data_IF_084865889308
#
_entry.id   IF_084865889308
#
_cell.length_a   1.000
_cell.length_b   1.000
_cell.length_c   1.000
_cell.angle_alpha   90.00
_cell.angle_beta   90.00
_cell.angle_gamma   90.00
#
_symmetry.space_group_name_H-M   'P 1'
#
loop_
_entity.id
_entity.type
_entity.pdbx_description
1 polymer ?
#
# COMPACT_ATOMS: atom_id res chain seq x y z
N UNK A 1 -45.54 21.52 2.70
CA UNK A 1 -44.80 20.41 2.52
C UNK A 1 -43.07 20.36 2.59
N UNK A 2 -42.67 19.72 3.59
CA UNK A 2 -41.19 20.26 3.20
C UNK A 2 -40.49 19.19 2.41
N UNK A 3 -39.69 20.29 1.55
CA UNK A 3 -38.82 19.52 0.66
C UNK A 3 -38.07 18.15 1.66
N UNK A 4 -37.95 17.49 -0.02
CA UNK A 4 -36.87 16.15 0.85
C UNK A 4 -35.18 16.90 0.82
N UNK A 5 -34.66 16.76 1.77
CA UNK A 5 -33.06 17.44 1.64
C UNK A 5 -32.49 16.11 1.21
N UNK A 6 -31.81 16.07 -0.10
CA UNK A 6 -30.52 15.78 -0.67
C UNK A 6 -30.09 15.12 0.47
N UNK A 7 -30.15 14.16 0.91
CA UNK A 7 -28.99 13.51 1.66
C UNK A 7 -27.68 12.89 1.07
N UNK A 8 -26.69 13.40 1.18
CA UNK A 8 -25.38 13.22 0.10
C UNK A 8 -25.07 12.26 0.89
N UNK A 9 -24.70 10.81 0.46
CA UNK A 9 -24.16 9.80 1.21
C UNK A 9 -22.75 9.49 0.80
N UNK A 10 -21.82 9.86 1.53
CA UNK A 10 -20.06 9.52 1.15
C UNK A 10 -20.21 8.06 1.36
N UNK A 11 -19.66 6.83 0.62
CA UNK A 11 -19.67 5.63 1.04
C UNK A 11 -18.02 5.45 0.88
N UNK A 12 -17.25 5.89 0.10
CA UNK A 12 -15.63 5.98 0.46
C UNK A 12 -14.48 7.14 -0.07
N UNK A 13 -13.17 6.73 0.79
CA UNK A 13 -12.50 8.21 0.40
C UNK A 13 -11.45 7.28 0.29
N UNK A 14 -10.35 8.17 -0.51
CA UNK A 14 -9.29 7.61 -1.51
C UNK A 14 -7.85 7.36 -0.63
N UNK A 15 -7.31 6.66 -0.63
CA UNK A 15 -6.35 6.70 -0.25
C UNK A 15 -4.88 6.24 -1.15
N UNK A 16 -3.91 7.09 -1.14
CA UNK A 16 -2.96 6.73 -1.90
C UNK A 16 -1.86 5.90 -0.72
N UNK A 17 -1.23 4.99 -1.04
CA UNK A 17 0.14 4.45 -0.61
C UNK A 17 1.18 4.92 -1.04
N UNK A 18 1.52 6.21 -1.27
CA UNK A 18 2.65 6.44 -1.81
C UNK A 18 3.62 7.37 -0.63
N UNK A 19 5.21 6.69 -1.11
CA UNK A 19 6.02 7.53 -0.21
C UNK A 19 6.39 8.37 -0.89
N UNK A 20 5.41 9.95 -0.99
CA UNK A 20 5.72 11.15 -1.21
C UNK A 20 7.31 11.79 -1.17
N UNK A 21 7.90 12.08 -1.74
CA UNK A 21 9.43 12.61 -1.85
C UNK A 21 8.90 13.93 -1.13
N UNK A 22 9.76 14.14 0.23
CA UNK A 22 9.75 15.05 1.02
C UNK A 22 9.94 15.03 2.83
N UNK A 23 9.95 15.76 4.04
CA UNK A 23 10.67 15.76 4.83
C UNK A 23 9.93 14.87 5.77
N UNK A 24 9.01 13.95 5.49
CA UNK A 24 8.59 12.70 6.46
C UNK A 24 8.99 11.64 5.31
N UNK A 25 8.99 11.51 4.39
CA UNK A 25 10.05 9.92 3.73
C UNK A 25 11.37 9.88 4.54
N UNK A 26 11.63 10.46 4.79
CA UNK A 26 12.98 10.59 5.56
C UNK A 26 12.79 9.13 6.66
N UNK A 27 11.65 9.12 7.83
CA UNK A 27 11.21 8.31 8.72
C UNK A 27 10.50 6.69 8.29
N UNK A 28 10.40 6.75 6.92
CA UNK A 28 9.49 5.45 6.24
C UNK A 28 11.04 4.61 5.83
N UNK A 29 12.10 5.28 5.48
CA UNK A 29 13.19 4.61 5.48
C UNK A 29 13.99 3.89 6.68
N UNK A 30 13.46 5.18 8.10
CA UNK A 30 14.36 3.91 9.56
C UNK A 30 13.21 3.39 9.92
N UNK A 31 11.61 3.26 9.19
CA UNK A 31 10.85 1.93 9.91
C UNK A 31 11.08 1.20 9.09
N UNK A 32 11.27 1.03 7.85
CA UNK A 32 11.76 0.03 6.87
C UNK A 32 12.99 -0.78 7.35
N UNK A 33 14.34 0.64 7.62
CA UNK A 33 15.39 -0.39 8.07
C UNK A 33 15.01 -1.32 9.73
N UNK A 34 14.43 -0.30 10.30
CA UNK A 34 14.37 -1.26 11.74
C UNK A 34 13.62 -2.72 11.45
N UNK A 35 12.52 -2.77 10.66
CA UNK A 35 11.92 -3.87 10.13
C UNK A 35 12.85 -5.33 9.39
N UNK A 36 14.17 -4.74 8.59
CA UNK A 36 14.91 -5.27 7.70
C UNK A 36 15.36 -5.80 8.69
N UNK A 37 16.08 -5.29 9.72
CA UNK A 37 17.23 -5.17 10.54
C UNK A 37 16.75 -6.26 11.89
N UNK A 38 15.61 -6.28 11.92
CA UNK A 38 14.94 -7.09 12.84
C UNK A 38 15.05 -8.91 11.87
N UNK A 39 14.53 -8.75 10.87
CA UNK A 39 14.18 -9.78 10.11
C UNK A 39 15.28 -10.22 9.58
N UNK A 40 16.47 -9.34 9.64
CA UNK A 40 17.92 -10.01 9.35
C UNK A 40 18.97 -10.96 10.57
N UNK A 41 18.34 -9.92 11.88
CA UNK A 41 18.92 -10.46 13.18
C UNK A 41 18.13 -11.91 13.28
N UNK A 42 17.04 -12.12 13.14
CA UNK A 42 16.20 -13.27 13.09
C UNK A 42 16.20 -14.28 12.25
N UNK A 43 17.82 -14.08 11.05
CA UNK A 43 17.66 -14.94 10.30
C UNK A 43 16.62 -15.47 9.65
N UNK A 44 15.88 -14.91 9.24
CA UNK A 44 14.33 -15.26 8.73
C UNK A 44 14.24 -15.26 7.52
N UNK A 45 14.47 -15.98 7.03
CA UNK A 45 13.58 -15.46 5.29
C UNK A 45 12.38 -15.73 5.59
N UNK A 46 11.31 -15.21 6.04
CA UNK A 46 10.31 -14.62 6.36
C UNK A 46 9.29 -13.81 5.58
N UNK A 47 8.10 -14.66 4.71
CA UNK A 47 7.01 -14.24 3.82
C UNK A 47 6.72 -12.89 5.29
N UNK A 48 6.71 -11.64 5.32
CA UNK A 48 6.48 -10.55 6.15
C UNK A 48 5.38 -11.22 6.97
N UNK A 49 5.75 -12.06 8.10
CA UNK A 49 4.71 -12.64 8.92
C UNK A 49 4.48 -12.60 10.31
N UNK A 50 5.78 -11.89 11.31
CA UNK A 50 6.32 -11.55 12.42
C UNK A 50 5.40 -9.96 12.22
N UNK A 51 4.61 -9.94 13.24
CA UNK A 51 4.55 -8.66 13.69
C UNK A 51 5.34 -7.35 14.25
N UNK A 52 5.10 -6.18 13.57
CA UNK A 52 6.17 -5.57 13.36
C UNK A 52 6.40 -3.75 14.51
N UNK A 53 4.42 -3.87 14.35
CA UNK A 53 4.23 -2.34 15.13
C UNK A 53 3.12 -3.34 16.32
N UNK A 54 2.99 -3.22 17.58
CA UNK A 54 1.85 -3.11 18.48
C UNK A 54 0.87 -1.83 18.61
N UNK A 55 -0.12 -2.08 18.46
CA UNK A 55 -1.05 -0.21 18.82
C UNK A 55 -2.34 -0.97 19.07
N UNK A 56 -2.91 -0.75 20.45
CA UNK A 56 -3.90 -0.62 21.30
C UNK A 56 -4.27 -2.10 21.01
N UNK A 57 -3.58 -2.91 20.93
CA UNK A 57 -4.07 -4.52 20.73
C UNK A 57 -3.89 -5.24 19.47
N UNK A 58 -3.78 -4.26 18.91
CA UNK A 58 -3.21 -4.73 16.52
C UNK A 58 -2.54 -4.73 16.69
N UNK A 59 -1.89 -5.65 15.95
CA UNK A 59 -0.75 -6.22 15.54
C UNK A 59 -0.29 -6.92 14.08
N UNK A 60 0.41 -5.74 13.13
CA UNK A 60 0.66 -4.99 11.98
C UNK A 60 1.79 -5.75 11.95
N UNK A 61 1.79 -7.02 11.09
CA UNK A 61 2.84 -7.43 10.50
C UNK A 61 3.54 -6.37 8.95
N UNK A 62 2.94 -5.74 8.30
CA UNK A 62 3.29 -5.15 7.00
C UNK A 62 3.19 -3.35 7.29
N UNK A 63 3.17 -2.63 7.11
CA UNK A 63 2.73 -1.22 6.68
C UNK A 63 1.78 -0.82 6.04
N UNK A 64 1.58 -1.50 4.74
CA UNK A 64 0.18 -1.36 4.04
C UNK A 64 -1.17 -1.12 5.18
N UNK A 65 -1.18 -2.44 5.95
CA UNK A 65 -2.16 -2.34 6.89
C UNK A 65 -2.18 -1.48 7.74
N UNK A 66 -1.13 -0.95 8.48
CA UNK A 66 -1.14 0.27 9.66
C UNK A 66 -1.34 1.51 8.80
N UNK A 67 -1.14 1.83 7.50
CA UNK A 67 -1.27 2.80 6.54
C UNK A 67 -2.57 2.61 6.52
N UNK A 68 -3.67 1.48 5.93
CA UNK A 68 -4.79 1.38 5.65
C UNK A 68 -6.00 1.85 7.00
N UNK A 69 -5.29 1.04 8.28
CA UNK A 69 -5.81 1.44 9.81
C UNK A 69 -5.82 3.04 10.59
N UNK A 70 -5.17 3.15 10.26
CA UNK A 70 -4.51 4.94 10.54
C UNK A 70 -5.68 5.78 9.86
N UNK A 71 -5.90 5.67 8.61
CA UNK A 71 -6.61 6.20 7.93
C UNK A 71 -8.15 6.24 8.87
N UNK A 72 -8.63 4.77 8.72
CA UNK A 72 -10.04 4.52 9.20
C UNK A 72 -10.00 4.94 10.77
N UNK A 73 -9.00 5.51 11.59
CA UNK A 73 -8.80 5.64 12.85
C UNK A 73 -9.15 7.26 12.76
N UNK A 74 -8.50 7.68 12.07
CA UNK A 74 -8.69 9.40 11.28
C UNK A 74 -10.33 9.36 11.25
N UNK A 75 -10.98 8.78 10.73
CA UNK A 75 -12.20 8.74 10.00
C UNK A 75 -13.34 8.70 11.30
N UNK A 76 -12.70 7.89 12.26
CA UNK A 76 -13.47 7.46 13.37
C UNK A 76 -13.43 8.32 14.37
N UNK A 77 -12.30 9.38 14.38
CA UNK A 77 -12.12 10.19 15.09
C UNK A 77 -12.84 11.74 14.73
N UNK A 78 -13.51 11.94 13.63
CA UNK A 78 -14.04 13.23 12.95
C UNK A 78 -15.20 12.87 12.87
N UNK A 79 -16.07 11.88 13.48
CA UNK A 79 -17.35 10.88 13.64
C UNK A 79 -17.80 10.71 12.29
N UNK A 80 -16.62 9.80 10.76
CA UNK A 80 -17.39 9.02 10.12
C UNK A 80 -16.94 8.17 9.59
N UNK A 81 -17.37 7.01 10.92
CA UNK A 81 -16.75 5.84 10.88
C UNK A 81 -17.68 4.96 10.12
N UNK A 82 -18.61 5.50 9.28
CA UNK A 82 -19.81 4.98 8.20
C UNK A 82 -19.23 4.63 6.82
N UNK A 83 -18.26 5.97 6.76
CA UNK A 83 -17.13 5.87 5.74
C UNK A 83 -16.29 5.16 5.31
N UNK A 84 -16.28 3.91 4.01
CA UNK A 84 -14.98 3.25 3.97
C UNK A 84 -13.85 3.48 3.23
N UNK A 85 -13.20 3.06 2.75
CA UNK A 85 -11.71 3.19 2.50
C UNK A 85 -11.55 2.41 1.01
N UNK A 86 -11.24 3.12 -0.06
CA UNK A 86 -10.71 2.36 -1.00
C UNK A 86 -9.19 3.27 -1.01
N UNK A 87 -8.33 2.07 -1.63
CA UNK A 87 -6.40 2.62 -1.79
C UNK A 87 -6.68 2.75 -3.34
N UNK A 88 -6.83 4.02 -3.17
CA UNK A 88 -6.69 4.44 -5.31
C UNK A 88 -5.46 4.29 -6.01
N UNK A 89 -4.10 4.34 -4.63
CA UNK A 89 -3.14 4.19 -5.66
C UNK A 89 -2.18 3.25 -4.65
N UNK A 90 -1.40 2.41 -5.04
CA UNK A 90 -0.09 1.67 -4.43
C UNK A 90 0.79 0.65 -5.59
N UNK A 91 2.10 1.04 -5.35
CA UNK A 91 3.08 0.16 -6.02
C UNK A 91 4.21 0.63 -5.48
N UNK A 92 5.23 0.00 -6.24
CA UNK A 92 6.70 0.29 -5.75
C UNK A 92 7.64 0.34 -7.24
N UNK A 93 8.55 1.17 -7.34
CA UNK A 93 9.32 1.24 -8.50
C UNK A 93 10.41 0.62 -8.53
N UNK A 94 10.56 -0.01 -9.62
CA UNK A 94 11.69 -1.22 -10.41
C UNK A 94 12.92 -0.60 -10.52
N UNK A 95 13.27 0.96 -11.12
CA UNK A 95 13.97 1.64 -11.17
C UNK A 95 14.25 2.67 -9.86
N UNK A 96 15.19 3.14 -9.23
CA UNK A 96 15.60 4.51 -8.96
C UNK A 96 17.42 4.52 -8.36
N UNK A 97 17.06 5.80 -7.59
CA UNK A 97 18.81 5.75 -6.72
C UNK A 97 18.51 5.12 -5.44
N UNK A 98 19.44 3.64 -5.56
CA UNK A 98 19.60 3.10 -4.14
C UNK A 98 19.58 1.66 -4.29
N UNK A 99 19.51 1.23 -3.69
CA UNK A 99 19.39 -0.12 -3.23
C UNK A 99 18.22 -1.24 -3.09
N UNK A 100 16.85 -0.64 -2.89
CA UNK A 100 15.60 -0.66 -2.83
C UNK A 100 14.57 -0.68 -3.79
N UNK A 101 15.11 0.03 -4.43
CA UNK A 101 14.38 0.37 -5.92
C UNK A 101 14.85 -0.01 -6.93
N UNK A 102 14.34 -1.55 -6.98
CA UNK A 102 14.36 -2.85 -8.27
C UNK A 102 13.69 -3.59 -8.75
N UNK A 103 13.48 -4.51 -9.89
CA UNK A 103 12.21 -5.38 -9.84
C UNK A 103 12.35 -6.02 -8.91
N UNK A 104 13.15 -6.95 -8.46
CA UNK A 104 12.69 -7.56 -7.56
C UNK A 104 12.11 -7.46 -6.17
N UNK A 105 12.21 -6.19 -5.67
CA UNK A 105 11.45 -5.77 -4.68
C UNK A 105 10.12 -5.43 -5.13
N UNK A 106 9.97 -4.39 -6.51
CA UNK A 106 8.84 -3.65 -6.82
C UNK A 106 7.92 -5.34 -7.22
N UNK A 107 8.59 -6.44 -7.95
CA UNK A 107 7.81 -7.78 -7.93
C UNK A 107 7.02 -8.26 -6.83
N UNK A 108 7.81 -8.25 -5.78
CA UNK A 108 7.67 -8.76 -4.11
C UNK A 108 6.59 -8.07 -3.67
N UNK A 109 6.51 -6.47 -3.87
CA UNK A 109 5.87 -5.92 -3.28
C UNK A 109 4.35 -5.76 -3.76
N UNK A 110 4.20 -6.04 -5.39
CA UNK A 110 2.97 -6.31 -5.87
C UNK A 110 2.54 -7.66 -5.64
N UNK A 111 3.11 -8.54 -5.89
CA UNK A 111 2.38 -9.89 -5.63
C UNK A 111 2.18 -10.40 -4.39
N UNK A 112 3.17 -9.78 -3.23
CA UNK A 112 2.19 -10.16 -2.02
C UNK A 112 1.06 -9.36 -2.00
N UNK A 113 0.90 -7.78 -2.51
CA UNK A 113 -0.02 -6.98 -2.13
C UNK A 113 -1.25 -7.58 -3.08
N UNK A 114 -1.27 -8.03 -4.47
CA UNK A 114 -2.43 -9.01 -4.39
C UNK A 114 -2.69 -9.83 -3.79
N UNK A 115 -1.96 -11.09 -3.26
CA UNK A 115 -1.97 -12.27 -2.59
C UNK A 115 -2.88 -11.82 -0.80
N UNK A 116 -2.58 -10.60 -0.73
CA UNK A 116 -3.05 -10.27 1.08
C UNK A 116 -4.23 -9.83 0.23
N UNK A 117 -4.60 -8.98 -0.34
CA UNK A 117 -6.03 -8.38 -0.68
C UNK A 117 -6.88 -9.32 -1.01
N UNK A 118 -6.48 -10.25 -2.40
CA UNK A 118 -7.35 -11.25 -2.95
C UNK A 118 -7.85 -12.50 -1.47
N UNK A 119 -6.86 -12.20 -0.49
CA UNK A 119 -7.28 -13.73 0.92
C UNK A 119 -8.37 -13.07 1.48
N UNK A 120 -9.12 -11.55 1.16
CA UNK A 120 -10.45 -11.25 2.41
C UNK A 120 -10.04 -11.22 3.05
N UNK A 121 -8.81 -11.28 3.99
CA UNK A 121 -8.22 -11.26 5.68
C UNK A 121 -8.42 -9.32 6.13
N UNK A 122 -8.65 -8.85 5.11
CA UNK A 122 -8.71 -7.44 5.55
C UNK A 122 -7.52 -6.79 6.35
N UNK A 123 -7.78 -5.89 6.55
CA UNK A 123 -6.77 -5.37 8.33
C UNK A 123 -7.17 -5.83 9.70
N UNK A 124 -5.54 -5.79 10.43
CA UNK A 124 -6.31 -6.08 11.72
C UNK A 124 -7.75 -5.28 12.33
N UNK A 125 -7.46 -4.10 11.98
CA UNK A 125 -8.59 -3.01 12.73
C UNK A 125 -9.83 -3.42 11.64
N UNK A 126 -9.77 -4.10 10.69
CA UNK A 126 -10.65 -4.32 9.93
C UNK A 126 -11.10 -5.83 9.28
N UNK A 127 -10.83 -6.55 10.20
CA UNK A 127 -10.92 -8.21 9.68
C UNK A 127 -11.88 -8.71 8.74
N UNK A 128 -11.54 -9.37 7.57
CA UNK A 128 -12.81 -9.90 7.03
C UNK A 128 -13.29 -8.92 6.02
N UNK A 129 -12.38 -7.86 5.95
CA UNK A 129 -13.25 -6.55 4.99
C UNK A 129 -12.27 -6.78 3.77
N UNK A 130 -12.96 -6.81 2.80
CA UNK A 130 -12.29 -6.58 1.30
C UNK A 130 -12.07 -5.23 1.13
N UNK A 131 -10.93 -4.82 0.59
CA UNK A 131 -10.29 -3.84 0.60
C UNK A 131 -10.10 -3.67 -1.00
N UNK A 132 -10.52 -2.62 -1.22
CA UNK A 132 -11.01 -2.37 -3.14
C UNK A 132 -9.51 -1.43 -3.32
N UNK A 133 -8.73 -1.86 -4.03
CA UNK A 133 -7.21 -1.60 -4.10
C UNK A 133 -6.93 -1.37 -5.56
N UNK A 134 -6.25 0.12 -5.95
CA UNK A 134 -5.62 0.12 -7.32
C UNK A 134 -3.99 -0.20 -7.48
N UNK A 135 -3.39 -0.96 -8.41
CA UNK A 135 -1.97 -1.01 -8.67
C UNK A 135 -1.34 0.25 -8.87
N UNK A 136 -0.68 0.92 -9.05
CA UNK A 136 -0.45 2.03 -9.30
C UNK A 136 1.24 1.66 -10.14
N UNK A 137 1.27 1.53 -11.50
CA UNK A 137 0.83 1.68 -12.52
C UNK A 137 0.73 0.80 -13.77
N UNK A 138 0.05 0.79 -14.55
CA UNK A 138 0.26 -0.20 -15.63
C UNK A 138 1.28 0.01 -16.53
N UNK A 139 1.84 1.07 -16.96
CA UNK A 139 2.98 1.06 -17.51
C UNK A 139 3.69 2.13 -17.07
N UNK A 140 5.41 2.33 -17.70
CA UNK A 140 6.30 2.87 -16.95
C UNK A 140 5.70 4.09 -17.62
N UNK A 141 5.67 5.94 -17.21
CA UNK A 141 5.60 7.01 -17.61
C UNK A 141 6.60 7.89 -18.01
N UNK A 142 7.33 7.85 -18.94
CA UNK A 142 8.26 8.27 -18.98
C UNK A 142 8.60 10.31 -19.19
N UNK A 143 7.21 10.75 -19.32
CA UNK A 143 6.55 12.17 -19.20
C UNK A 143 7.02 12.61 -17.30
N UNK A 144 7.45 11.67 -16.38
CA UNK A 144 7.42 11.72 -15.22
C UNK A 144 8.65 12.35 -14.92
N UNK A 145 8.73 12.94 -13.63
CA UNK A 145 10.10 13.36 -13.13
C UNK A 145 11.08 12.00 -13.05
N UNK A 146 12.38 12.70 -13.99
CA UNK A 146 13.45 11.79 -13.92
C UNK A 146 13.73 10.84 -12.99
N UNK A 147 13.91 9.27 -12.87
CA UNK A 147 14.20 8.36 -11.56
C UNK A 147 12.94 7.56 -11.17
N UNK A 148 12.71 7.58 -9.95
CA UNK A 148 11.59 6.49 -9.79
C UNK A 148 10.12 6.54 -10.02
N UNK A 149 9.80 7.43 -10.39
CA UNK A 149 8.39 8.39 -10.71
C UNK A 149 7.93 7.81 -12.14
N UNK A 150 9.22 7.60 -13.30
CA UNK A 150 9.31 6.66 -14.30
C UNK A 150 8.78 5.32 -14.59
N UNK A 151 9.29 4.46 -13.41
CA UNK A 151 9.30 3.09 -13.03
C UNK A 151 8.35 2.47 -12.37
N UNK A 152 7.25 3.16 -12.01
CA UNK A 152 5.98 2.18 -11.32
C UNK A 152 5.60 0.85 -11.75
N UNK A 153 6.03 1.23 -13.83
CA UNK A 153 5.06 0.51 -14.29
C UNK A 153 4.83 -1.08 -14.26
N UNK A 154 4.19 -1.59 -14.55
CA UNK A 154 4.52 -3.07 -14.35
C UNK A 154 4.19 -3.32 -16.00
N UNK A 155 4.08 -2.91 -16.73
CA UNK A 155 5.16 -3.02 -18.07
C UNK A 155 5.79 -1.65 -18.81
N UNK A 156 6.74 -1.97 -19.36
CA UNK A 156 7.20 -1.09 -20.42
C UNK A 156 5.72 -0.30 -21.46
N UNK A 157 6.09 0.53 -22.29
CA UNK A 157 5.50 0.90 -23.46
C UNK A 157 5.47 0.13 -24.30
N UNK A 158 6.23 -0.87 -24.79
CA UNK A 158 6.67 -2.23 -25.98
C UNK A 158 5.29 -3.38 -25.30
N UNK A 159 5.04 -3.27 -24.16
CA UNK A 159 3.78 -4.37 -23.89
C UNK A 159 4.51 -5.21 -23.24
N UNK A 160 5.58 -5.26 -23.22
CA UNK A 160 6.54 -6.75 -22.75
C UNK A 160 6.01 -6.03 -21.02
N UNK A 161 6.54 -7.20 -19.52
CA UNK A 161 6.41 -7.29 -18.56
C UNK A 161 7.84 -6.37 -18.31
N UNK A 162 7.66 -5.51 -16.74
CA UNK A 162 8.96 -5.07 -16.29
C UNK A 162 9.27 -6.17 -15.50
N UNK A 163 8.35 -6.82 -14.83
CA UNK A 163 7.98 -8.20 -14.07
C UNK A 163 6.99 -9.05 -14.28
N UNK A 164 7.10 -9.95 -13.74
CA UNK A 164 5.58 -11.29 -13.69
C UNK A 164 4.99 -11.32 -12.69
N UNK A 165 3.67 -10.54 -12.64
CA UNK A 165 2.16 -10.22 -11.86
C UNK A 165 1.65 -11.13 -11.74
N UNK A 166 1.11 -11.51 -10.72
CA UNK A 166 0.13 -12.97 -10.56
C UNK A 166 -0.91 -12.53 -10.04
N UNK A 167 -1.66 -12.17 -11.20
CA UNK A 167 -2.68 -11.26 -11.07
C UNK A 167 -4.09 -12.38 -10.78
N UNK A 168 -5.06 -12.50 -9.89
CA UNK A 168 -5.89 -13.58 -9.59
C UNK A 168 -6.93 -13.96 -10.80
N UNK A 169 -7.12 -15.53 -11.05
CA UNK A 169 -7.89 -15.85 -12.06
C UNK A 169 -9.46 -15.40 -11.91
#
# INVERSE_FOLDING_TARGET
MLSPTLTVMFKYVSAGSEVIPGPLATYVLGAMQNLASALKAANAQVPATKTVVYDNGLHYSNLFDAMVDSVFAALEKVQASTVDIVVSETGWPSVGNGNFRNITNAQTYVNNLIAHVSSGSGTPGRTGKDLETYLFVLFNEDQKAAGAEQNFGLYYPNMTEVYHVNFPA
#
